data_IF_647795105361
#
_entry.id   IF_647795105361
#
_cell.length_a   1.000
_cell.length_b   1.000
_cell.length_c   1.000
_cell.angle_alpha   90.00
_cell.angle_beta   90.00
_cell.angle_gamma   90.00
#
_symmetry.space_group_name_H-M   'P 1'
#
loop_
_entity.id
_entity.type
_entity.pdbx_description
1 polymer ?
#
# COMPACT_ATOMS: atom_id res chain seq x y z
N UNK A 1 -31.69 -60.11 -14.52
CA UNK A 1 -30.88 -59.38 -13.08
C UNK A 1 -29.52 -59.40 -13.28
N UNK A 2 -28.59 -58.87 -13.82
CA UNK A 2 -27.16 -58.78 -13.71
C UNK A 2 -26.78 -57.37 -14.10
N UNK A 3 -26.93 -56.50 -13.15
CA UNK A 3 -25.91 -54.90 -13.03
C UNK A 3 -25.64 -54.38 -12.13
N UNK A 4 -26.30 -54.91 -11.15
CA UNK A 4 -25.80 -54.30 -9.11
C UNK A 4 -24.78 -54.51 -8.66
N UNK A 5 -23.92 -55.17 -9.16
CA UNK A 5 -22.67 -55.09 -8.25
C UNK A 5 -21.21 -54.45 -8.68
N UNK A 6 -21.27 -53.71 -9.79
CA UNK A 6 -20.42 -53.29 -10.44
C UNK A 6 -20.16 -51.84 -10.19
N UNK A 7 -21.51 -51.28 -9.26
CA UNK A 7 -21.69 -49.69 -8.67
C UNK A 7 -20.72 -49.75 -6.94
N UNK A 8 -21.61 -51.41 -6.61
CA UNK A 8 -20.73 -51.34 -5.34
C UNK A 8 -19.32 -51.41 -4.36
N UNK A 9 -18.78 -52.26 -5.06
CA UNK A 9 -17.32 -52.01 -5.27
C UNK A 9 -16.68 -50.38 -5.69
N UNK A 10 -17.38 -49.68 -6.37
CA UNK A 10 -16.71 -48.21 -6.54
C UNK A 10 -16.85 -47.19 -5.21
N UNK A 11 -18.39 -47.28 -4.38
CA UNK A 11 -18.26 -46.79 -3.26
C UNK A 11 -16.88 -46.64 -2.36
N UNK A 12 -16.64 -47.99 -2.37
CA UNK A 12 -15.38 -48.50 -1.23
C UNK A 12 -14.24 -47.76 -1.60
N UNK A 13 -13.91 -47.81 -2.80
CA UNK A 13 -12.75 -47.14 -3.58
C UNK A 13 -12.79 -45.79 -3.23
N UNK A 14 -13.79 -45.15 -3.25
CA UNK A 14 -14.39 -43.23 -3.32
C UNK A 14 -14.17 -43.39 -1.41
N UNK A 15 -14.45 -44.41 -0.79
CA UNK A 15 -13.81 -44.12 0.56
C UNK A 15 -12.96 -44.27 1.22
N UNK A 16 -12.13 -44.70 0.57
CA UNK A 16 -10.76 -44.90 1.27
C UNK A 16 -9.86 -43.61 0.62
N UNK A 17 -9.51 -43.30 -0.74
CA UNK A 17 -9.24 -42.32 -0.72
C UNK A 17 -9.79 -40.61 -0.38
N UNK A 18 -10.90 -40.75 0.24
CA UNK A 18 -11.94 -40.11 0.94
C UNK A 18 -10.90 -39.31 1.40
N UNK A 19 -10.60 -39.75 2.78
CA UNK A 19 -9.62 -39.39 3.63
C UNK A 19 -7.96 -38.23 3.07
N UNK A 20 -7.57 -39.05 1.97
CA UNK A 20 -6.18 -38.39 0.95
C UNK A 20 -7.01 -37.00 0.79
N UNK A 21 -8.19 -37.33 -0.02
CA UNK A 21 -8.81 -35.53 -0.54
C UNK A 21 -9.06 -34.41 0.32
N UNK A 22 -9.71 -35.20 1.41
CA UNK A 22 -9.55 -33.81 2.57
C UNK A 22 -9.03 -33.43 3.19
N UNK A 23 -7.36 -34.34 3.59
CA UNK A 23 -6.63 -34.12 3.96
C UNK A 23 -5.39 -32.68 3.14
N UNK A 24 -6.09 -33.08 2.06
CA UNK A 24 -5.04 -32.09 -0.07
C UNK A 24 -5.98 -30.89 0.78
N UNK A 25 -7.24 -31.33 0.78
CA UNK A 25 -8.06 -29.96 0.95
C UNK A 25 -7.89 -29.12 2.08
N UNK A 26 -7.88 -29.82 3.42
CA UNK A 26 -7.71 -28.53 4.28
C UNK A 26 -6.15 -28.25 3.99
N UNK A 27 -5.34 -28.81 3.97
CA UNK A 27 -3.93 -27.94 3.42
C UNK A 27 -3.50 -27.25 2.48
N UNK A 28 -4.70 -27.39 1.66
CA UNK A 28 -4.79 -26.05 0.67
C UNK A 28 -5.79 -24.87 1.03
N UNK A 29 -6.63 -25.14 2.09
CA UNK A 29 -7.35 -24.46 2.92
C UNK A 29 -6.24 -23.52 3.72
N UNK A 30 -5.57 -24.10 4.44
CA UNK A 30 -4.80 -23.91 5.55
C UNK A 30 -3.63 -22.84 4.87
N UNK A 31 -2.95 -23.10 3.88
CA UNK A 31 -2.27 -22.81 2.94
C UNK A 31 -3.03 -21.20 2.41
N UNK A 32 -4.05 -21.21 1.63
CA UNK A 32 -4.22 -19.96 1.29
C UNK A 32 -5.22 -19.14 2.30
N UNK A 33 -5.57 -19.73 3.53
CA UNK A 33 -5.40 -18.51 4.50
C UNK A 33 -4.32 -17.75 5.38
N UNK A 34 -3.18 -18.56 4.90
CA UNK A 34 -2.24 -17.92 5.55
C UNK A 34 -1.35 -16.51 5.25
N UNK A 35 -1.11 -15.79 6.52
CA UNK A 35 -0.76 -14.61 5.73
C UNK A 35 0.58 -14.24 4.83
N UNK A 36 1.27 -15.58 4.70
CA UNK A 36 2.06 -15.55 3.64
C UNK A 36 1.89 -15.78 1.92
N UNK A 37 1.06 -15.90 1.91
CA UNK A 37 0.22 -16.00 0.60
C UNK A 37 -0.27 -14.57 0.39
N UNK A 38 -0.83 -13.56 1.15
CA UNK A 38 -1.17 -12.44 1.03
C UNK A 38 -0.12 -11.25 0.25
N UNK A 39 1.11 -11.26 1.06
CA UNK A 39 2.13 -10.32 0.82
C UNK A 39 2.45 -10.46 -0.90
N UNK A 40 2.25 -11.89 -1.52
CA UNK A 40 3.29 -12.55 -2.50
C UNK A 40 1.98 -11.36 -3.81
N UNK A 41 0.91 -11.37 -3.73
CA UNK A 41 0.01 -10.91 -5.05
C UNK A 41 -0.28 -9.79 -4.62
N UNK A 42 0.38 -8.65 -3.85
CA UNK A 42 0.33 -7.37 -4.33
C UNK A 42 1.25 -6.71 -4.37
N UNK A 43 0.75 -5.80 -5.71
CA UNK A 43 1.84 -5.00 -6.22
C UNK A 43 1.71 -3.76 -5.61
N UNK A 44 2.99 -3.55 -4.54
CA UNK A 44 3.39 -2.42 -4.07
C UNK A 44 3.95 -1.08 -5.28
N UNK A 45 3.38 -0.49 -5.40
CA UNK A 45 4.00 0.68 -5.55
C UNK A 45 3.90 1.79 -5.14
N UNK A 46 4.52 2.93 -5.50
CA UNK A 46 5.04 4.19 -5.40
C UNK A 46 4.85 5.05 -6.42
N UNK A 47 4.26 5.82 -7.31
CA UNK A 47 4.09 6.67 -8.32
C UNK A 47 3.95 8.10 -7.78
N UNK A 48 5.00 8.88 -7.98
CA UNK A 48 5.39 10.35 -7.79
C UNK A 48 5.95 10.75 -9.26
N UNK A 49 5.41 12.09 -9.03
CA UNK A 49 5.89 13.10 -10.31
C UNK A 49 6.95 14.15 -10.10
N UNK A 50 7.30 14.43 -11.43
CA UNK A 50 8.26 15.71 -11.09
C UNK A 50 10.34 15.49 -10.80
N UNK A 51 10.73 14.35 -11.22
CA UNK A 51 11.72 14.30 -11.28
C UNK A 51 12.07 13.91 -9.25
N UNK A 52 11.02 13.66 -8.75
CA UNK A 52 10.99 12.63 -7.54
C UNK A 52 11.13 11.05 -7.89
N UNK A 53 11.49 10.34 -6.93
CA UNK A 53 11.17 8.88 -7.00
C UNK A 53 11.35 8.11 -5.23
N UNK A 54 10.82 7.13 -5.52
CA UNK A 54 9.92 6.66 -3.95
C UNK A 54 10.80 5.06 -3.88
N UNK A 55 11.74 4.98 -3.36
CA UNK A 55 12.22 3.25 -3.08
C UNK A 55 11.52 2.63 -2.13
N UNK A 56 11.51 3.45 -0.97
CA UNK A 56 10.31 2.09 -0.08
C UNK A 56 9.75 3.01 0.99
N UNK A 57 8.62 2.33 1.19
CA UNK A 57 7.36 2.92 1.71
C UNK A 57 6.43 1.74 2.54
N UNK A 58 5.85 2.26 3.62
CA UNK A 58 5.17 1.43 4.42
C UNK A 58 4.23 2.24 5.10
N UNK A 59 2.74 1.69 5.45
CA UNK A 59 1.53 2.10 6.17
C UNK A 59 1.67 1.31 7.33
N UNK A 60 1.75 2.03 8.54
CA UNK A 60 1.13 0.98 9.58
C UNK A 60 -0.04 1.46 10.22
N UNK A 61 -0.32 0.58 10.98
CA UNK A 61 -2.25 0.43 11.00
C UNK A 61 -2.58 1.57 12.51
N UNK A 62 -1.49 2.74 12.66
CA UNK A 62 -1.77 3.61 12.82
C UNK A 62 -2.48 4.92 12.16
N UNK A 63 -2.03 4.64 10.87
CA UNK A 63 -2.68 5.56 9.79
C UNK A 63 -1.34 6.45 9.22
N UNK A 64 0.10 6.05 9.77
CA UNK A 64 1.22 6.86 9.48
C UNK A 64 1.99 6.35 7.92
N UNK A 65 1.83 7.05 6.84
CA UNK A 65 2.56 6.67 5.72
C UNK A 65 4.15 6.96 6.26
N UNK A 66 5.13 6.06 5.78
CA UNK A 66 6.74 6.55 6.07
C UNK A 66 7.32 5.95 4.02
N UNK A 67 7.48 7.23 3.76
CA UNK A 67 8.14 7.06 2.57
C UNK A 67 9.61 7.55 2.30
N UNK A 68 10.07 6.99 1.33
CA UNK A 68 11.53 7.17 1.14
C UNK A 68 11.44 8.19 0.06
N UNK A 69 11.83 9.20 -0.11
CA UNK A 69 11.84 10.13 -1.09
C UNK A 69 13.46 10.68 -1.46
N UNK A 70 13.56 10.17 -2.64
CA UNK A 70 14.53 11.10 -3.36
C UNK A 70 14.48 11.87 -4.45
N UNK A 71 15.20 12.70 -4.79
CA UNK A 71 15.28 13.54 -5.98
C UNK A 71 16.03 13.84 -6.99
N UNK A 72 16.03 13.82 -8.10
CA UNK A 72 17.01 13.63 -9.29
C UNK A 72 16.94 15.29 -9.85
N UNK A 73 16.46 16.04 -9.54
CA UNK A 73 15.65 17.70 -9.97
C UNK A 73 17.36 18.43 -10.16
N UNK A 74 18.61 17.80 -9.84
CA UNK A 74 19.54 18.69 -10.03
C UNK A 74 19.69 19.86 -9.36
N UNK A 75 18.89 20.32 -8.57
CA UNK A 75 19.37 21.34 -7.01
C UNK A 75 18.50 20.95 -5.81
N UNK A 76 19.08 21.63 -4.98
CA UNK A 76 18.98 21.40 -3.96
C UNK A 76 17.21 22.10 -3.12
N UNK A 77 16.07 21.08 -2.73
CA UNK A 77 14.58 21.35 -2.74
C UNK A 77 14.11 21.52 -1.22
N UNK A 78 13.29 21.89 -0.60
CA UNK A 78 13.01 22.04 0.40
C UNK A 78 11.56 21.79 0.43
N UNK A 79 10.71 20.52 1.41
CA UNK A 79 9.52 20.44 1.53
C UNK A 79 9.11 21.10 2.45
N UNK A 80 8.00 22.07 1.96
CA UNK A 80 7.27 22.78 2.83
C UNK A 80 5.70 22.30 4.03
N UNK A 81 5.67 21.53 2.95
CA UNK A 81 4.02 21.24 3.74
C UNK A 81 3.88 19.59 2.74
N UNK A 82 3.36 19.09 3.83
CA UNK A 82 2.99 17.32 3.36
C UNK A 82 1.26 17.38 3.74
N UNK A 83 0.80 16.56 2.67
CA UNK A 83 -0.71 16.18 2.74
C UNK A 83 -0.65 14.73 2.85
N UNK A 84 -1.64 14.10 2.87
CA UNK A 84 -2.05 12.68 2.93
C UNK A 84 -3.54 12.63 2.80
N UNK A 85 -4.31 11.97 2.04
CA UNK A 85 -5.47 11.36 1.87
C UNK A 85 -5.75 9.95 1.31
N UNK A 86 -7.12 9.13 1.86
CA UNK A 86 -7.38 7.86 1.49
C UNK A 86 -7.86 8.22 -0.14
N UNK A 87 -8.18 9.23 -0.46
CA UNK A 87 -8.53 9.87 -2.15
C UNK A 87 -7.30 10.03 -2.93
N UNK A 88 -6.94 8.96 -4.09
CA UNK A 88 -6.42 9.78 -5.27
C UNK A 88 -7.06 10.25 -6.63
N UNK A 89 -8.32 10.49 -6.18
CA UNK A 89 -9.24 11.19 -7.53
C UNK A 89 -8.63 12.75 -7.27
N UNK A 90 -9.12 12.83 -6.27
CA UNK A 90 -9.13 14.53 -5.80
C UNK A 90 -7.56 15.19 -6.08
N UNK A 91 -7.39 16.51 -6.85
CA UNK A 91 -6.72 17.20 -7.23
C UNK A 91 -5.75 17.46 -6.02
N UNK A 92 -6.56 18.09 -4.69
CA UNK A 92 -5.74 18.47 -3.58
C UNK A 92 -6.68 18.17 -2.47
N UNK A 93 -5.52 18.00 -1.86
CA UNK A 93 -6.40 17.73 -0.12
C UNK A 93 -6.91 18.72 0.33
N UNK A 94 -7.83 18.83 1.44
CA UNK A 94 -8.27 20.02 2.15
C UNK A 94 -7.31 20.95 2.96
N UNK A 95 -7.45 21.90 3.00
CA UNK A 95 -6.51 22.90 3.62
C UNK A 95 -6.32 22.45 4.99
N UNK A 96 -7.08 21.61 5.92
CA UNK A 96 -6.73 21.24 6.99
C UNK A 96 -6.23 19.74 7.52
N UNK A 97 -5.78 19.15 6.16
CA UNK A 97 -4.93 17.93 6.18
C UNK A 97 -3.31 18.36 5.83
N UNK A 98 -2.84 19.80 5.26
CA UNK A 98 -1.22 19.90 5.53
C UNK A 98 -0.64 20.34 6.61
N UNK A 99 0.18 19.72 6.65
CA UNK A 99 1.18 19.67 8.02
C UNK A 99 2.23 20.20 7.38
N UNK A 100 2.80 21.79 8.08
CA UNK A 100 4.23 22.12 7.81
C UNK A 100 5.12 21.07 8.20
N UNK A 101 6.02 21.66 7.78
CA UNK A 101 7.16 20.50 7.55
C UNK A 101 8.50 21.74 7.11
N UNK A 102 9.33 21.03 7.44
CA UNK A 102 11.32 21.52 6.80
C UNK A 102 12.31 20.93 6.76
N UNK A 103 11.95 20.08 5.82
CA UNK A 103 12.57 19.19 5.20
C UNK A 103 13.57 19.54 3.78
N UNK A 104 14.98 19.74 3.98
CA UNK A 104 15.47 19.94 3.10
C UNK A 104 15.88 18.63 2.23
N UNK A 105 16.16 18.41 1.06
CA UNK A 105 16.60 17.27 0.06
C UNK A 105 17.38 17.82 -0.42
N UNK A 106 18.96 16.74 -0.58
CA UNK A 106 19.58 17.10 -1.17
C UNK A 106 19.75 16.26 -2.96
N UNK A 107 20.27 17.04 -3.83
CA UNK A 107 20.24 15.88 -5.02
C UNK A 107 20.71 14.52 -4.82
N UNK A 108 20.32 13.43 -4.90
CA UNK A 108 20.99 12.11 -5.04
C UNK A 108 20.59 11.41 -3.69
N UNK A 109 20.61 12.06 -2.84
CA UNK A 109 19.67 11.68 -1.47
C UNK A 109 18.87 11.09 -1.13
N UNK A 110 18.24 9.51 -0.17
CA UNK A 110 17.18 9.27 -0.01
C UNK A 110 17.03 9.87 1.55
N UNK A 111 15.38 10.09 1.36
CA UNK A 111 14.98 11.06 2.99
C UNK A 111 13.90 10.69 3.08
N UNK A 112 13.79 9.75 4.49
CA UNK A 112 12.78 8.97 4.93
C UNK A 112 11.82 9.98 5.46
N UNK A 113 10.53 10.43 5.44
CA UNK A 113 9.38 11.15 5.91
C UNK A 113 8.27 10.10 6.81
N UNK A 114 7.96 10.55 7.74
CA UNK A 114 6.78 9.98 7.81
C UNK A 114 6.06 10.91 8.66
N UNK A 115 4.76 10.39 7.90
CA UNK A 115 3.24 11.60 8.59
C UNK A 115 1.95 11.02 8.13
N UNK A 116 0.90 11.52 9.20
CA UNK A 116 -0.18 10.32 9.52
C UNK A 116 -1.06 10.98 8.11
N UNK A 117 -1.70 10.21 7.73
CA UNK A 117 -2.80 9.67 6.28
C UNK A 117 -4.10 10.40 7.43
N UNK A 118 -5.19 10.94 6.45
CA UNK A 118 -6.54 11.09 7.13
C UNK A 118 -7.44 10.91 5.64
N UNK A 119 -8.59 10.53 6.11
CA UNK A 119 -9.66 10.12 5.39
C UNK A 119 -10.43 11.50 4.73
N UNK A 120 -10.21 11.46 3.77
CA UNK A 120 -10.41 12.55 2.57
C UNK A 120 -11.62 13.26 2.72
N UNK A 121 -11.29 14.56 2.58
CA UNK A 121 -12.09 15.66 3.20
C UNK A 121 -12.64 16.16 4.97
N UNK A 122 -11.43 14.99 5.61
CA UNK A 122 -11.76 15.22 7.06
C UNK A 122 -10.58 15.02 8.05
N UNK A 123 -10.63 15.49 9.18
CA UNK A 123 -9.39 15.70 10.02
C UNK A 123 -9.29 14.22 10.77
N UNK A 124 -10.47 13.66 10.43
CA UNK A 124 -9.82 12.02 11.11
C UNK A 124 -9.00 11.43 10.59
N UNK A 125 -7.84 10.69 11.33
CA UNK A 125 -6.77 10.46 11.17
C UNK A 125 -7.39 8.93 10.75
N UNK A 126 -6.54 8.78 9.57
CA UNK A 126 -6.90 6.95 8.51
C UNK A 126 -6.24 6.01 9.87
N UNK A 127 -7.51 5.11 9.82
CA UNK A 127 -6.60 4.11 10.79
C UNK A 127 -7.16 2.68 10.15
N UNK A 128 -6.36 2.05 9.40
CA UNK A 128 -6.58 0.94 8.89
C UNK A 128 -6.49 -0.34 9.25
N UNK A 129 -6.63 -1.60 8.90
CA UNK A 129 -6.51 -3.03 9.93
C UNK A 129 -4.70 -3.44 9.48
N UNK A 130 -4.20 -4.38 9.83
CA UNK A 130 -3.87 -4.78 9.25
C UNK A 130 -3.30 -6.03 7.92
N UNK A 131 -3.05 -5.88 7.55
CA UNK A 131 -3.31 -6.92 5.76
C UNK A 131 -4.15 -6.08 4.96
N UNK A 132 -4.83 -5.12 5.28
CA UNK A 132 -5.63 -4.15 4.34
C UNK A 132 -4.95 -3.67 2.89
N UNK A 133 -5.27 -3.76 1.77
CA UNK A 133 -4.84 -3.45 0.68
C UNK A 133 -5.49 -1.79 0.86
N UNK A 134 -4.35 -0.83 0.89
CA UNK A 134 -4.83 0.39 0.88
C UNK A 134 -4.12 1.62 -0.26
N UNK A 135 -4.70 2.27 -0.94
CA UNK A 135 -4.04 3.38 -1.72
C UNK A 135 -4.21 4.69 -1.56
N UNK A 136 -3.17 5.50 -1.32
CA UNK A 136 -3.36 6.79 -0.77
C UNK A 136 -2.71 7.77 -1.88
N UNK A 137 -3.04 9.20 -1.88
CA UNK A 137 -2.26 10.15 -2.36
C UNK A 137 -1.61 10.82 -1.47
N UNK A 138 -0.69 11.20 -1.49
CA UNK A 138 0.24 11.82 -0.79
C UNK A 138 1.09 13.05 -1.97
N UNK A 139 0.36 14.34 -1.00
CA UNK A 139 0.99 15.45 -1.59
C UNK A 139 1.61 16.22 -1.25
N UNK A 140 3.06 16.61 -1.62
CA UNK A 140 4.25 17.74 -1.22
C UNK A 140 4.04 18.73 -1.60
N UNK A 141 4.25 19.98 -0.87
CA UNK A 141 4.48 21.18 -2.03
C UNK A 141 6.19 21.54 -1.28
N UNK A 142 6.65 21.88 -2.41
CA UNK A 142 8.26 22.19 -2.46
C UNK A 142 8.75 23.67 -2.98
N UNK A 143 9.03 24.12 -2.25
CA UNK A 143 10.18 25.02 -1.91
C UNK A 143 11.23 25.02 -2.72
N UNK A 144 11.86 25.44 -4.11
CA UNK A 144 12.62 25.01 -4.80
C UNK A 144 13.36 26.97 -4.78
N UNK A 145 14.93 27.00 -4.73
CA UNK A 145 15.60 28.27 -4.81
C UNK A 145 15.31 28.97 -6.10
N UNK A 146 14.77 30.25 -6.23
CA UNK A 146 14.64 31.08 -7.39
C UNK A 146 13.34 31.02 -7.32
N UNK A 147 12.25 30.16 -7.17
CA UNK A 147 10.92 30.26 -7.39
C UNK A 147 9.95 30.56 -6.43
N UNK A 148 9.17 31.77 -6.78
CA UNK A 148 8.64 32.53 -5.82
C UNK A 148 7.19 32.02 -5.03
N UNK A 149 7.19 30.82 -5.98
CA UNK A 149 5.87 30.18 -5.55
C UNK A 149 5.74 28.36 -5.08
N UNK A 150 5.18 27.75 -4.11
CA UNK A 150 5.77 26.45 -4.25
C UNK A 150 5.17 25.78 -5.16
N UNK A 151 5.70 24.67 -5.58
CA UNK A 151 5.31 23.23 -6.58
C UNK A 151 4.81 22.07 -5.94
N UNK A 152 3.59 21.81 -6.15
CA UNK A 152 3.06 21.03 -5.73
C UNK A 152 3.09 19.48 -6.50
N UNK A 153 3.76 18.50 -5.76
CA UNK A 153 3.82 17.45 -5.83
C UNK A 153 3.16 16.33 -5.63
N UNK A 154 2.50 15.16 -6.08
CA UNK A 154 1.07 14.33 -6.14
C UNK A 154 2.17 13.06 -5.96
N UNK A 155 2.08 11.92 -5.12
CA UNK A 155 2.57 10.80 -5.09
C UNK A 155 1.17 9.85 -4.72
N UNK A 156 1.44 8.45 -5.60
CA UNK A 156 0.08 7.88 -4.83
C UNK A 156 0.92 6.45 -4.75
N UNK A 157 0.70 6.07 -3.49
CA UNK A 157 0.81 4.78 -2.94
C UNK A 157 0.03 4.04 -2.92
N UNK A 158 0.38 2.46 -3.15
CA UNK A 158 -0.26 1.56 -3.15
C UNK A 158 0.46 0.47 -1.94
N UNK A 159 -0.18 0.22 -0.98
CA UNK A 159 0.63 -1.00 -0.23
C UNK A 159 -0.30 -1.73 0.77
N UNK A 160 -0.36 -2.63 0.93
CA UNK A 160 -0.54 -4.24 2.27
C UNK A 160 -0.48 -3.05 3.50
N UNK A 161 -1.49 -2.99 4.90
CA UNK A 161 -0.88 -2.25 6.20
C UNK A 161 -0.28 -3.17 6.89
N UNK A 162 0.69 -2.76 7.04
CA UNK A 162 1.90 -3.76 7.99
C UNK A 162 1.97 -3.11 9.69
#
# INVERSE_FOLDING_TARGET
>A
MKNKLKAQSAIEFLLTYGWGVLIISLAIIAIASSPLFSNIFYSKYCYISQGFSCSQFIVNSTGNLSIMLTQATGLNVNITQIACSTSVASPLPASNQWINVNIPLITGTGKRINFPCFVQDSTTAFKPKIGDLVTLGAWLKVSIPGQSSPVIVKAIVSTVVT
#
